data_IF_637381532722
#
_entry.id   IF_637381532722
#
_cell.length_a   1.000
_cell.length_b   1.000
_cell.length_c   1.000
_cell.angle_alpha   90.00
_cell.angle_beta   90.00
_cell.angle_gamma   90.00
#
_symmetry.space_group_name_H-M   'P 1'
#
loop_
_entity.id
_entity.type
_entity.pdbx_description
1 polymer ?
#
# COMPACT_ATOMS: atom_id res chain seq x y z
N UNK A 1 13.89 10.56 -9.58
CA UNK A 1 13.64 11.86 -8.37
C UNK A 1 14.02 11.60 -7.42
N UNK A 2 14.85 12.34 -6.50
CA UNK A 2 15.98 12.00 -5.49
C UNK A 2 15.16 12.05 -4.15
N UNK A 3 15.60 10.71 -3.54
CA UNK A 3 15.33 10.10 -2.12
C UNK A 3 16.14 10.21 -1.21
N UNK A 4 16.65 11.56 -1.67
CA UNK A 4 17.83 12.04 -0.72
C UNK A 4 17.22 13.29 0.92
N UNK A 5 16.26 13.62 0.42
CA UNK A 5 15.55 14.72 1.25
C UNK A 5 15.26 14.12 2.47
N UNK A 6 14.47 12.95 2.79
CA UNK A 6 13.50 12.70 3.89
C UNK A 6 14.93 12.54 5.33
N UNK A 7 15.99 11.90 4.97
CA UNK A 7 16.33 11.79 6.18
C UNK A 7 17.54 12.92 6.94
N UNK A 8 17.89 13.83 5.73
CA UNK A 8 18.01 15.44 6.36
C UNK A 8 17.32 16.06 7.27
N UNK A 9 16.18 15.63 6.25
CA UNK A 9 14.98 16.43 7.52
C UNK A 9 14.53 15.83 8.44
N UNK A 10 14.59 14.48 8.52
CA UNK A 10 14.25 13.61 9.92
C UNK A 10 15.28 14.06 11.19
N UNK A 11 16.49 14.42 10.51
CA UNK A 11 17.67 14.32 11.19
C UNK A 11 17.54 16.07 11.80
N UNK A 12 17.16 16.78 11.12
CA UNK A 12 16.96 18.40 11.58
C UNK A 12 15.84 18.48 12.22
N UNK A 13 14.59 18.05 12.15
CA UNK A 13 13.93 17.89 13.29
C UNK A 13 14.13 17.16 14.30
N UNK A 14 15.32 16.29 14.25
CA UNK A 14 15.35 15.49 15.87
C UNK A 14 16.63 16.33 16.47
N UNK A 15 17.05 17.44 15.84
CA UNK A 15 18.45 18.18 16.21
C UNK A 15 17.93 18.34 18.29
N UNK A 16 17.20 18.71 18.71
CA UNK A 16 16.91 18.86 20.42
C UNK A 16 17.15 17.06 21.04
N UNK A 17 16.42 16.14 20.47
CA UNK A 17 17.07 15.16 20.86
C UNK A 17 17.92 14.53 20.68
N UNK A 18 18.43 14.76 19.78
CA UNK A 18 20.28 14.43 19.49
C UNK A 18 21.18 15.21 20.04
N UNK A 19 20.53 16.24 20.57
CA UNK A 19 21.82 17.96 21.61
C UNK A 19 21.70 16.94 23.00
N UNK A 20 20.37 16.81 23.58
CA UNK A 20 20.14 16.23 24.77
C UNK A 20 20.85 15.12 24.91
N UNK A 21 20.32 14.17 24.15
CA UNK A 21 21.86 12.46 23.81
C UNK A 21 22.90 12.92 24.37
N UNK A 22 23.45 13.71 23.72
CA UNK A 22 25.08 13.92 23.50
C UNK A 22 25.54 14.37 24.99
N UNK A 23 24.85 15.79 24.97
CA UNK A 23 24.90 16.18 27.03
C UNK A 23 24.86 15.06 28.15
N UNK A 24 24.08 14.57 28.16
CA UNK A 24 23.63 13.24 28.75
C UNK A 24 24.71 12.03 28.89
N UNK A 25 25.02 11.89 27.73
CA UNK A 25 25.97 10.50 27.55
C UNK A 25 27.41 11.38 28.11
N UNK A 26 27.88 12.78 27.63
CA UNK A 26 28.91 13.69 27.93
C UNK A 26 28.91 13.31 29.75
N UNK A 27 27.95 13.84 30.03
CA UNK A 27 28.14 13.72 31.26
C UNK A 27 28.08 12.26 32.10
N UNK A 28 27.41 11.15 31.24
CA UNK A 28 27.44 10.31 32.35
C UNK A 28 28.70 10.07 32.11
N UNK A 29 29.40 9.52 30.65
CA UNK A 29 31.16 9.27 30.59
C UNK A 29 32.02 10.45 31.13
N UNK A 30 31.70 11.35 31.53
CA UNK A 30 32.75 11.97 32.45
C UNK A 30 33.16 12.03 34.00
N UNK A 31 31.57 11.70 34.70
CA UNK A 31 31.74 11.06 35.61
C UNK A 31 31.86 9.87 35.94
N UNK A 32 31.77 8.83 34.87
CA UNK A 32 32.85 7.13 34.61
C UNK A 32 33.64 7.40 34.73
N UNK A 33 34.64 8.39 33.86
CA UNK A 33 35.87 8.46 33.72
C UNK A 33 36.25 9.22 35.36
N UNK A 34 35.76 10.45 35.99
CA UNK A 34 36.15 10.72 37.43
C UNK A 34 36.47 10.02 38.73
N UNK A 35 35.29 9.05 38.45
CA UNK A 35 35.75 7.96 39.19
C UNK A 35 36.06 6.58 39.28
N UNK A 36 37.31 6.30 38.21
CA UNK A 36 37.94 5.51 37.59
C UNK A 36 36.85 3.99 37.57
N UNK A 37 35.46 4.09 37.12
CA UNK A 37 34.72 3.17 36.71
C UNK A 37 35.37 2.63 35.59
N UNK A 38 36.01 2.61 34.60
CA UNK A 38 36.65 2.42 33.74
C UNK A 38 37.38 0.80 33.82
N UNK A 39 37.08 0.13 34.58
CA UNK A 39 37.91 -1.23 35.19
C UNK A 39 37.03 -2.20 34.30
N UNK A 40 38.55 -3.55 34.48
CA UNK A 40 37.76 -4.76 34.02
C UNK A 40 36.56 -5.52 33.98
N UNK A 41 36.61 -5.07 35.18
CA UNK A 41 34.62 -5.70 36.01
C UNK A 41 34.03 -4.92 34.31
N UNK A 42 33.81 -3.20 34.46
CA UNK A 42 33.11 -2.94 33.65
C UNK A 42 33.01 -3.35 32.44
N UNK A 43 34.45 -3.35 31.61
CA UNK A 43 34.51 -3.85 30.44
C UNK A 43 33.63 -5.14 29.93
N UNK A 44 33.84 -6.00 31.17
CA UNK A 44 33.13 -7.58 31.05
C UNK A 44 31.82 -7.24 30.63
N UNK A 45 31.16 -6.58 31.51
CA UNK A 45 29.49 -6.26 31.56
C UNK A 45 29.20 -5.59 30.93
N UNK A 46 30.31 -4.55 30.14
CA UNK A 46 29.77 -4.00 28.73
C UNK A 46 29.58 -4.90 28.07
N UNK A 47 30.67 -5.44 27.61
CA UNK A 47 30.35 -6.68 26.17
C UNK A 47 29.32 -7.74 26.36
N UNK A 48 29.22 -8.31 27.63
CA UNK A 48 27.61 -8.76 27.88
C UNK A 48 26.95 -8.32 27.63
N UNK A 49 26.44 -7.25 28.08
CA UNK A 49 25.11 -6.16 27.46
C UNK A 49 25.25 -6.22 26.57
N UNK A 50 26.20 -5.41 25.83
CA UNK A 50 26.30 -5.26 24.24
C UNK A 50 25.42 -6.22 23.61
N UNK A 51 26.53 -7.79 23.75
CA UNK A 51 25.85 -9.01 22.83
C UNK A 51 24.36 -9.26 23.13
N UNK A 52 24.05 -9.05 24.21
CA UNK A 52 22.59 -9.55 24.46
C UNK A 52 21.55 -8.04 23.76
N UNK A 53 22.47 -7.04 24.20
CA UNK A 53 20.99 -6.27 23.42
C UNK A 53 21.20 -5.85 21.80
N UNK A 54 22.31 -6.68 21.04
CA UNK A 54 22.72 -6.97 19.60
C UNK A 54 21.47 -7.60 19.01
N UNK A 55 21.34 -8.80 20.03
CA UNK A 55 20.47 -9.96 19.59
C UNK A 55 18.63 -9.26 19.74
N UNK A 56 18.41 -8.71 20.64
CA UNK A 56 17.46 -7.64 21.14
C UNK A 56 17.14 -6.58 19.65
N UNK A 57 18.12 -5.97 19.33
CA UNK A 57 17.80 -4.95 18.47
C UNK A 57 17.59 -5.69 16.94
N UNK A 58 18.17 -7.01 16.95
CA UNK A 58 18.14 -7.67 15.35
C UNK A 58 16.73 -8.41 15.91
N UNK A 59 16.05 -8.81 17.05
CA UNK A 59 14.93 -9.29 16.63
C UNK A 59 13.84 -8.37 15.95
N UNK A 60 14.07 -6.52 17.25
CA UNK A 60 12.96 -5.98 17.15
C UNK A 60 13.20 -5.56 15.46
N UNK A 61 13.99 -5.23 14.80
CA UNK A 61 14.61 -4.88 13.66
C UNK A 61 14.32 -5.64 12.57
N UNK A 62 13.88 -6.79 12.57
CA UNK A 62 13.06 -7.72 12.15
C UNK A 62 11.63 -7.70 11.97
N UNK A 63 11.24 -7.31 13.23
CA UNK A 63 10.03 -7.59 13.74
C UNK A 63 8.85 -5.81 12.97
N UNK A 64 9.72 -4.96 13.29
CA UNK A 64 9.51 -3.65 12.58
C UNK A 64 9.69 -3.53 11.44
N UNK A 65 10.27 -4.17 10.51
CA UNK A 65 10.84 -4.81 8.79
C UNK A 65 9.20 -5.05 8.42
N UNK A 66 8.94 -6.17 8.97
CA UNK A 66 7.95 -6.87 8.66
C UNK A 66 6.55 -6.18 8.95
N UNK A 67 6.43 -5.26 10.41
CA UNK A 67 5.16 -4.31 10.41
C UNK A 67 5.00 -3.33 9.40
N UNK A 68 6.40 -2.38 9.08
CA UNK A 68 6.62 -1.60 8.35
C UNK A 68 5.92 -1.73 6.65
N UNK A 69 6.80 -3.26 6.38
CA UNK A 69 6.51 -3.38 4.74
C UNK A 69 4.84 -4.17 4.70
N UNK A 70 4.13 -5.13 5.81
CA UNK A 70 2.97 -4.76 5.77
C UNK A 70 2.09 -3.48 5.70
N UNK A 71 2.22 -2.07 6.98
CA UNK A 71 1.95 -1.14 6.89
C UNK A 71 1.54 -0.49 5.22
N UNK A 72 2.93 -0.50 4.55
CA UNK A 72 3.34 0.37 3.06
C UNK A 72 2.37 -0.47 2.61
N UNK A 73 2.37 -1.82 2.22
CA UNK A 73 1.29 -2.20 1.40
C UNK A 73 -0.24 -2.03 1.44
N UNK A 74 -0.98 -1.93 3.08
CA UNK A 74 -1.88 -1.17 3.15
C UNK A 74 -2.21 -0.25 2.86
N UNK A 75 -1.24 0.88 2.82
CA UNK A 75 -1.59 2.13 2.67
C UNK A 75 -1.50 2.53 1.17
N UNK A 76 -0.91 1.66 0.42
CA UNK A 76 -0.87 1.69 -1.21
C UNK A 76 -1.69 0.72 -1.82
N UNK A 77 -2.47 -0.19 -1.19
CA UNK A 77 -3.68 -0.33 -1.51
C UNK A 77 -4.93 0.68 -1.62
N UNK A 78 -4.65 1.10 -0.41
CA UNK A 78 -5.91 2.19 0.65
C UNK A 78 -6.17 3.31 -0.94
N UNK A 79 -4.74 3.83 -1.49
CA UNK A 79 -4.16 5.33 -2.38
C UNK A 79 -4.56 4.31 -3.71
N UNK A 80 -4.58 3.28 -4.28
CA UNK A 80 -5.09 2.81 -5.10
C UNK A 80 -6.91 2.68 -5.10
N UNK A 81 -7.41 2.37 -4.33
CA UNK A 81 -9.09 2.44 -4.08
C UNK A 81 -9.15 3.97 -3.95
N UNK A 82 -9.07 4.37 -3.02
CA UNK A 82 -9.11 6.22 -2.82
C UNK A 82 -9.09 6.77 -4.68
N UNK A 83 -7.75 6.63 -5.44
CA UNK A 83 -8.13 7.53 -6.58
C UNK A 83 -9.07 6.53 -7.58
N UNK A 84 -9.07 5.30 -7.64
CA UNK A 84 -10.08 4.87 -8.20
C UNK A 84 -11.85 5.55 -8.02
N UNK A 85 -11.89 5.88 -6.79
CA UNK A 85 -13.01 6.18 -6.41
C UNK A 85 -13.52 7.78 -6.35
N UNK A 86 -11.75 8.37 -6.30
CA UNK A 86 -12.24 9.73 -7.19
C UNK A 86 -12.44 10.41 -8.77
N UNK A 87 -11.52 9.16 -9.49
CA UNK A 87 -11.98 8.57 -10.74
C UNK A 87 -13.41 7.85 -11.72
N UNK A 88 -14.26 7.31 -10.47
CA UNK A 88 -15.08 6.16 -11.16
C UNK A 88 -16.04 7.23 -11.91
N UNK A 89 -16.72 7.99 -11.49
CA UNK A 89 -17.67 8.69 -12.49
C UNK A 89 -17.12 9.38 -13.57
N UNK A 90 -15.58 9.60 -13.86
CA UNK A 90 -15.27 10.70 -15.10
C UNK A 90 -15.08 9.88 -16.30
N UNK A 91 -15.49 9.79 -17.31
CA UNK A 91 -15.43 9.26 -18.69
C UNK A 91 -14.71 10.43 -19.44
N UNK A 92 -13.40 10.04 -19.72
CA UNK A 92 -12.57 10.77 -20.62
C UNK A 92 -11.49 9.27 -21.22
N UNK A 93 -11.43 9.16 -22.13
CA UNK A 93 -10.13 8.21 -22.80
C UNK A 93 -8.85 8.01 -21.62
N UNK A 94 -8.10 9.09 -21.12
CA UNK A 94 -7.25 8.96 -20.79
C UNK A 94 -7.47 8.39 -19.16
N UNK A 95 -8.57 9.10 -18.76
CA UNK A 95 -8.64 8.44 -17.02
C UNK A 95 -9.52 6.92 -16.98
N UNK A 96 -10.46 6.85 -17.99
CA UNK A 96 -10.72 5.26 -18.22
C UNK A 96 -9.24 4.22 -18.46
N UNK A 97 -8.08 5.00 -19.20
CA UNK A 97 -7.11 4.00 -18.94
C UNK A 97 -6.44 4.11 -17.82
N UNK A 98 -6.32 5.17 -16.89
CA UNK A 98 -5.82 5.04 -15.71
C UNK A 98 -6.62 4.41 -14.50
N UNK A 99 -7.93 4.05 -14.67
CA UNK A 99 -8.71 3.27 -13.97
C UNK A 99 -8.46 1.98 -14.12
N UNK A 100 -8.39 1.60 -15.45
CA UNK A 100 -8.10 0.14 -16.33
C UNK A 100 -6.43 -0.30 -15.15
N UNK A 101 -5.79 0.69 -15.08
CA UNK A 101 -4.07 0.16 -15.04
C UNK A 101 -4.68 0.51 -13.09
N UNK A 102 -5.06 1.14 -12.52
CA UNK A 102 -5.57 1.10 -11.05
C UNK A 102 -6.02 -0.39 -10.63
N UNK A 103 -7.04 -0.52 -11.25
CA UNK A 103 -7.68 -2.11 -11.58
C UNK A 103 -6.91 -3.30 -11.46
N UNK A 104 -6.04 -2.44 -12.39
CA UNK A 104 -4.63 -4.31 -12.54
C UNK A 104 -4.03 -4.22 -11.17
N UNK A 105 -3.33 -3.15 -11.13
CA UNK A 105 -2.67 -2.88 -9.82
C UNK A 105 -3.28 -3.77 -8.60
N UNK A 106 -4.50 -3.60 -7.86
CA UNK A 106 -5.49 -3.80 -7.78
C UNK A 106 -5.51 -5.37 -7.78
N UNK A 107 -5.50 -6.00 -8.40
CA UNK A 107 -5.85 -7.36 -8.99
C UNK A 107 -4.31 -7.86 -9.01
N UNK A 108 -3.16 -7.57 -8.95
CA UNK A 108 -1.47 -7.84 -9.23
C UNK A 108 -1.40 -7.92 -7.54
N UNK A 109 -2.03 -7.61 -6.82
CA UNK A 109 -1.64 -7.70 -5.09
C UNK A 109 -3.02 -8.27 -4.97
N UNK A 110 -3.48 -9.04 -5.37
CA UNK A 110 -4.72 -10.38 -5.24
C UNK A 110 -5.79 -9.62 -4.44
N UNK A 111 -6.02 -8.13 -4.44
CA UNK A 111 -7.00 -7.82 -4.63
C UNK A 111 -8.13 -7.53 -5.44
N UNK A 112 -9.08 -8.24 -5.29
CA UNK A 112 -10.39 -8.43 -6.26
C UNK A 112 -11.81 -7.96 -5.96
N UNK A 113 -12.19 -8.21 -4.19
CA UNK A 113 -12.84 -7.35 -4.06
C UNK A 113 -13.10 -5.67 -3.76
N UNK A 114 -13.45 -5.18 -4.96
CA UNK A 114 -13.11 -3.67 -5.42
C UNK A 114 -15.03 -3.08 -4.82
N UNK A 115 -15.18 -2.18 -3.63
CA UNK A 115 -15.97 -2.07 -3.77
C UNK A 115 -16.76 -0.51 -3.75
N UNK A 116 -16.64 -0.55 -5.24
CA UNK A 116 -16.63 1.26 -5.93
C UNK A 116 -17.57 0.87 -6.87
N UNK A 117 -18.70 1.38 -6.55
CA UNK A 117 -19.94 1.46 -7.55
C UNK A 117 -19.71 2.40 -8.97
N UNK A 118 -20.45 2.39 -10.03
CA UNK A 118 -20.29 3.36 -10.87
C UNK A 118 -18.86 3.99 -11.73
N UNK A 119 -18.82 3.00 -11.82
CA UNK A 119 -16.70 3.34 -12.89
C UNK A 119 -17.05 3.05 -13.99
N UNK A 120 -17.22 4.44 -14.58
CA UNK A 120 -17.25 4.46 -16.20
C UNK A 120 -15.67 3.69 -16.89
N UNK A 121 -16.20 3.48 -17.94
CA UNK A 121 -15.04 2.77 -18.83
C UNK A 121 -15.58 2.84 -20.19
N UNK A 122 -16.36 3.18 -20.80
CA UNK A 122 -17.01 3.54 -21.68
C UNK A 122 -15.62 3.96 -22.85
N UNK A 123 -16.71 3.77 -23.91
CA UNK A 123 -15.05 3.90 -25.71
C UNK A 123 -13.87 4.07 -25.39
N UNK A 124 -13.56 2.58 -24.96
CA UNK A 124 -12.21 1.71 -24.64
C UNK A 124 -11.67 1.49 -25.80
N UNK A 125 -10.87 1.25 -26.67
CA UNK A 125 -10.45 0.00 -27.76
C UNK A 125 -10.12 -0.99 -27.31
N UNK A 126 -9.75 -1.46 -25.58
CA UNK A 126 -9.57 -2.41 -25.46
C UNK A 126 -9.56 -2.29 -23.62
N UNK A 127 -10.16 -3.46 -23.18
CA UNK A 127 -10.75 -3.56 -21.27
C UNK A 127 -10.53 -4.73 -21.44
N UNK A 128 -9.31 -5.37 -20.61
CA UNK A 128 -8.69 -6.68 -20.86
C UNK A 128 -7.84 -6.30 -19.22
N UNK A 129 -8.02 -8.10 -18.81
CA UNK A 129 -7.59 -8.55 -17.71
C UNK A 129 -8.04 -7.80 -16.26
N UNK A 130 -9.48 -7.38 -16.33
CA UNK A 130 -10.15 -7.31 -15.27
C UNK A 130 -10.53 -8.28 -14.33
N UNK A 131 -10.26 -8.69 -13.27
CA UNK A 131 -11.09 -9.80 -12.60
C UNK A 131 -11.19 -8.95 -11.14
N UNK A 132 -12.40 -9.55 -10.94
CA UNK A 132 -13.36 -9.13 -9.91
C UNK A 132 -14.07 -10.07 -9.52
N UNK A 133 -13.99 -9.68 -7.40
CA UNK A 133 -14.39 -11.23 -6.82
C UNK A 133 -14.86 -10.55 -5.41
N UNK A 134 -16.21 -10.80 -5.91
CA UNK A 134 -17.58 -10.70 -4.06
C UNK A 134 -17.54 -8.92 -4.46
N UNK A 135 -17.21 -8.37 -5.67
CA UNK A 135 -17.12 -6.94 -5.79
C UNK A 135 -18.59 -6.16 -6.16
N UNK A 136 -18.53 -4.63 -5.48
CA UNK A 136 -19.99 -3.90 -6.23
C UNK A 136 -19.60 -3.79 -7.41
N UNK A 137 -20.23 -3.62 -8.43
CA UNK A 137 -19.99 -3.03 -9.82
C UNK A 137 -21.15 -2.38 -9.92
N UNK A 138 -22.00 -2.05 -8.90
CA UNK A 138 -23.28 -1.21 -9.66
C UNK A 138 -23.09 -0.07 -10.49
N UNK A 139 -24.04 0.16 -11.84
CA UNK A 139 -23.63 0.97 -12.51
C UNK A 139 -22.07 0.70 -13.52
N UNK A 140 -21.46 -0.22 -13.25
CA UNK A 140 -20.25 -0.06 -14.36
C UNK A 140 -20.69 -0.23 -15.85
N UNK A 141 -20.10 1.04 -15.94
CA UNK A 141 -20.13 1.11 -17.73
C UNK A 141 -18.78 0.87 -18.57
N UNK A 142 -19.29 0.20 -19.34
CA UNK A 142 -18.38 -0.56 -20.73
C UNK A 142 -18.90 -0.08 -21.79
N UNK A 143 -19.54 0.20 -22.10
CA UNK A 143 -20.08 0.79 -23.52
C UNK A 143 -19.28 1.11 -24.64
N UNK A 144 -19.44 0.60 -25.92
CA UNK A 144 -18.66 1.22 -26.82
C UNK A 144 -17.41 0.34 -26.75
N UNK A 145 -16.91 -0.59 -26.06
CA UNK A 145 -15.79 -1.32 -26.10
C UNK A 145 -15.19 -2.22 -26.48
N UNK A 146 -13.72 -2.67 -26.49
CA UNK A 146 -13.87 -4.42 -26.48
C UNK A 146 -13.51 -5.07 -25.32
N UNK A 147 -13.84 -5.41 -25.08
CA UNK A 147 -13.74 -6.48 -23.26
C UNK A 147 -13.19 -7.76 -23.75
N UNK A 148 -12.19 -8.04 -23.01
CA UNK A 148 -11.60 -9.40 -22.98
C UNK A 148 -10.94 -10.17 -21.89
N UNK A 149 -10.88 -10.63 -21.44
CA UNK A 149 -10.06 -11.89 -20.90
C UNK A 149 -10.27 -11.53 -19.11
N UNK A 150 -11.73 -11.33 -19.14
CA UNK A 150 -12.19 -10.56 -17.42
C UNK A 150 -12.91 -11.35 -17.15
N UNK A 151 -13.49 -11.32 -15.63
CA UNK A 151 -14.07 -12.24 -14.81
C UNK A 151 -14.55 -11.30 -13.51
N UNK A 152 -15.99 -11.93 -13.74
CA UNK A 152 -16.63 -11.39 -12.41
C UNK A 152 -17.38 -12.58 -11.43
N UNK A 153 -16.70 -12.45 -10.57
CA UNK A 153 -17.18 -14.23 -9.65
C UNK A 153 -18.23 -13.15 -8.31
N UNK A 154 -18.90 -13.72 -8.17
CA UNK A 154 -19.56 -13.29 -7.06
C UNK A 154 -20.18 -11.97 -7.04
N UNK A 155 -19.98 -11.13 -7.99
CA UNK A 155 -20.08 -9.80 -7.76
C UNK A 155 -21.85 -9.18 -8.08
N UNK A 156 -22.13 -8.23 -7.50
CA UNK A 156 -22.86 -7.42 -7.28
C UNK A 156 -23.57 -6.59 -8.23
N UNK A 157 -24.08 -6.74 -9.26
CA UNK A 157 -24.28 -6.27 -10.43
C UNK A 157 -25.70 -5.84 -11.24
N UNK A 158 -25.55 -4.30 -11.12
CA UNK A 158 -27.21 -3.81 -11.39
C UNK A 158 -26.58 -3.06 -12.18
N UNK A 159 -27.43 -2.36 -13.51
CA UNK A 159 -27.27 -1.28 -14.39
C UNK A 159 -25.99 -1.11 -15.35
N UNK A 160 -25.55 -2.45 -15.03
CA UNK A 160 -24.33 -2.90 -16.12
C UNK A 160 -24.69 -2.28 -17.40
N UNK A 161 -23.66 -1.60 -18.16
CA UNK A 161 -24.40 -1.24 -19.61
C UNK A 161 -23.08 -1.69 -20.44
N UNK A 162 -23.42 -2.70 -21.41
CA UNK A 162 -22.38 -3.66 -22.16
C UNK A 162 -23.03 -3.50 -23.37
N UNK A 163 -23.66 -2.23 -24.01
CA UNK A 163 -24.14 -1.85 -25.10
C UNK A 163 -23.04 -1.43 -26.08
N UNK A 164 -23.22 -1.76 -27.25
CA UNK A 164 -22.06 -1.73 -28.24
C UNK A 164 -20.98 -2.25 -28.36
N UNK A 165 -20.70 -3.30 -27.21
CA UNK A 165 -19.72 -3.91 -27.54
C UNK A 165 -19.36 -5.02 -28.21
N UNK A 166 -17.52 -5.24 -28.49
CA UNK A 166 -17.15 -6.71 -28.67
C UNK A 166 -16.73 -7.89 -27.24
N UNK A 167 -17.32 -8.93 -26.74
CA UNK A 167 -16.71 -9.07 -26.14
C UNK A 167 -16.21 -10.67 -26.51
N UNK A 168 -15.18 -10.96 -25.86
CA UNK A 168 -14.06 -12.09 -25.58
C UNK A 168 -13.69 -13.02 -24.72
N UNK A 169 -14.22 -13.84 -24.47
CA UNK A 169 -13.42 -14.27 -22.80
C UNK A 169 -13.66 -14.22 -21.93
N UNK A 170 -15.28 -13.10 -21.44
CA UNK A 170 -15.61 -12.66 -20.38
C UNK A 170 -16.40 -13.78 -19.59
N UNK A 171 -16.00 -14.25 -18.42
CA UNK A 171 -16.81 -15.10 -17.51
C UNK A 171 -17.51 -14.30 -16.26
N UNK A 172 -18.57 -14.91 -16.18
CA UNK A 172 -19.93 -13.76 -15.02
C UNK A 172 -20.05 -15.41 -14.49
N UNK A 173 -19.91 -15.56 -13.34
CA UNK A 173 -19.97 -16.70 -12.30
C UNK A 173 -20.67 -15.88 -10.99
N UNK A 174 -21.85 -16.87 -10.39
CA UNK A 174 -22.66 -16.39 -9.45
C UNK A 174 -23.16 -14.98 -9.10
N UNK A 175 -23.58 -14.30 -9.89
CA UNK A 175 -23.78 -13.24 -10.12
C UNK A 175 -25.10 -12.45 -9.79
N UNK A 176 -25.47 -11.41 -8.56
CA UNK A 176 -26.47 -11.11 -8.14
C UNK A 176 -27.23 -10.13 -8.96
N UNK A 177 -28.19 -9.84 -9.76
CA UNK A 177 -29.07 -9.03 -10.09
C UNK A 177 -30.39 -8.99 -8.84
N UNK A 178 -29.87 -7.61 -8.48
CA UNK A 178 -31.08 -6.91 -7.31
C UNK A 178 -32.33 -6.62 -8.05
N UNK A 179 -33.44 -7.58 -8.15
CA UNK A 179 -34.26 -7.05 -8.30
C UNK A 179 -35.27 -6.00 -7.69
N UNK A 180 -35.17 -4.95 -8.37
CA UNK A 180 -36.47 -3.60 -7.77
C UNK A 180 -37.64 -4.21 -8.19
#
# INVERSE_FOLDING_TARGET
>A
MKRTSSFRRTISNMKYIIGIFFLYSGLIVGLSVYNDNYNSKFMENFLVNANSSILDFLVLGVILYYFENKRQNKDAIHELIEDLENLAKHSSAELNIMKIKIIRQLNAKGIYNIQVPRIELDKMSTIKYLHFKDADLNGLNMSESYIRDCSFDNCTIQALNITGNRVKSVKFKNWQAKKY
#
